data_IF_455100353334
#
_entry.id   IF_455100353334
#
_cell.length_a   1.000
_cell.length_b   1.000
_cell.length_c   1.000
_cell.angle_alpha   90.00
_cell.angle_beta   90.00
_cell.angle_gamma   90.00
#
_symmetry.space_group_name_H-M   'P 1'
#
loop_
_entity.id
_entity.type
_entity.pdbx_description
1 polymer ?
#
# COMPACT_ATOMS: atom_id res chain seq x y z
N UNK A 1 3.67 -16.26 20.04
CA UNK A 1 4.39 -14.79 19.53
C UNK A 1 2.99 -14.20 18.98
N UNK A 2 3.04 -13.03 18.64
CA UNK A 2 2.18 -12.28 17.16
C UNK A 2 2.96 -12.43 16.37
N UNK A 3 2.72 -12.26 15.23
CA UNK A 3 3.29 -12.38 13.67
C UNK A 3 3.59 -11.06 13.39
N UNK A 4 2.55 -9.68 14.33
CA UNK A 4 3.16 -8.40 13.83
C UNK A 4 2.16 -7.99 13.74
N UNK A 5 2.00 -6.58 13.76
CA UNK A 5 1.46 -5.70 13.66
C UNK A 5 1.34 -4.38 13.73
N UNK A 6 0.78 -3.20 12.62
CA UNK A 6 0.77 -1.74 12.59
C UNK A 6 0.41 -0.74 13.14
N UNK A 7 0.67 -0.08 13.77
CA UNK A 7 -0.52 0.94 14.50
C UNK A 7 -2.07 0.99 13.65
N UNK A 8 -2.71 0.77 14.42
CA UNK A 8 -4.29 0.64 13.87
C UNK A 8 -5.28 -0.38 13.57
N UNK A 9 -4.14 -1.73 14.26
CA UNK A 9 -5.12 -3.17 13.90
C UNK A 9 -4.65 -3.69 12.70
N UNK A 10 -3.40 -3.15 11.78
CA UNK A 10 -3.30 -3.84 11.03
C UNK A 10 -2.76 -4.99 10.68
N UNK A 11 -3.08 -6.33 11.07
CA UNK A 11 -2.18 -7.81 10.58
C UNK A 11 -2.13 -8.52 9.43
N UNK A 12 -1.47 -9.43 9.73
CA UNK A 12 -1.40 -10.32 8.12
C UNK A 12 -2.61 -10.82 7.83
N UNK A 13 -2.69 -11.61 6.43
CA UNK A 13 -3.72 -11.96 6.43
C UNK A 13 -4.72 -11.30 4.66
N UNK A 14 -5.87 -11.89 4.36
CA UNK A 14 -6.32 -11.71 3.08
C UNK A 14 -7.23 -10.37 3.31
N UNK A 15 -7.02 -9.05 2.50
CA UNK A 15 -7.75 -7.86 2.83
C UNK A 15 -8.70 -7.57 1.99
N UNK A 16 -8.92 -8.65 0.78
CA UNK A 16 -10.01 -8.44 -0.36
C UNK A 16 -10.02 -9.71 -0.82
N UNK A 17 -10.99 -10.09 -1.15
CA UNK A 17 -11.17 -11.31 -2.24
C UNK A 17 -12.54 -10.60 -2.89
N UNK A 18 -12.41 -10.72 -4.18
CA UNK A 18 -13.64 -10.16 -5.24
C UNK A 18 -13.29 -10.63 -6.54
N UNK A 19 -14.06 -10.57 -7.29
CA UNK A 19 -14.11 -11.00 -9.09
C UNK A 19 -12.66 -10.91 -10.06
N UNK A 20 -12.61 -9.54 -9.47
CA UNK A 20 -11.07 -8.65 -10.50
C UNK A 20 -9.99 -9.09 -9.94
N UNK A 21 -9.71 -9.55 -8.66
CA UNK A 21 -8.65 -9.48 -7.69
C UNK A 21 -8.44 -9.99 -6.54
N UNK A 22 -7.71 -11.07 -5.84
CA UNK A 22 -7.72 -11.30 -4.40
C UNK A 22 -6.31 -10.44 -3.71
N UNK A 23 -6.26 -10.12 -2.55
CA UNK A 23 -5.29 -9.15 -2.51
C UNK A 23 -5.50 -9.38 -0.62
N UNK A 24 -4.19 -9.32 -0.22
CA UNK A 24 -3.33 -9.53 1.07
C UNK A 24 -2.18 -8.72 1.66
N UNK A 25 -2.22 -8.97 2.56
CA UNK A 25 -1.02 -8.15 3.51
C UNK A 25 -0.23 -9.35 4.38
N UNK A 26 1.45 -9.35 4.32
CA UNK A 26 2.23 -9.85 5.24
C UNK A 26 2.66 -8.58 6.62
N UNK A 27 2.67 -8.85 7.55
CA UNK A 27 3.13 -8.05 8.91
C UNK A 27 4.17 -9.00 9.26
N UNK A 28 5.50 -8.38 9.35
CA UNK A 28 6.53 -9.41 10.38
C UNK A 28 7.08 -8.92 10.87
N UNK A 29 7.01 -9.02 12.55
CA UNK A 29 7.70 -8.73 13.78
C UNK A 29 9.08 -9.42 13.83
N UNK A 30 10.13 -8.56 13.39
CA UNK A 30 11.36 -9.48 13.57
C UNK A 30 12.56 -8.19 14.37
N UNK A 31 13.19 -9.05 15.28
CA UNK A 31 14.51 -8.30 16.30
C UNK A 31 15.86 -9.19 15.58
N UNK A 32 16.75 -8.11 15.22
CA UNK A 32 17.77 -8.36 14.48
C UNK A 32 18.51 -8.04 15.78
N UNK A 33 19.85 -9.48 15.37
CA UNK A 33 20.86 -9.43 16.91
C UNK A 33 21.17 -8.06 17.04
N UNK A 34 20.91 -7.04 18.26
CA UNK A 34 21.88 -5.89 18.31
C UNK A 34 21.15 -5.05 17.94
N UNK A 35 19.82 -4.75 17.62
CA UNK A 35 18.96 -3.82 17.61
C UNK A 35 18.54 -3.08 18.73
N UNK A 36 18.17 -2.31 19.20
CA UNK A 36 17.46 -1.24 19.61
C UNK A 36 15.75 -1.50 20.22
N UNK A 37 15.47 -2.36 18.97
CA UNK A 37 13.92 -2.42 19.44
C UNK A 37 13.32 -3.52 17.94
N UNK A 38 13.06 -4.26 18.17
CA UNK A 38 12.05 -5.11 16.97
C UNK A 38 11.44 -3.65 15.93
N UNK A 39 11.73 -4.49 14.76
CA UNK A 39 11.51 -3.60 13.34
C UNK A 39 9.78 -4.68 12.98
N UNK A 40 9.62 -3.78 12.02
CA UNK A 40 8.18 -4.06 11.30
C UNK A 40 8.55 -3.93 9.71
N UNK A 41 8.42 -5.24 9.00
CA UNK A 41 8.26 -5.51 7.56
C UNK A 41 7.35 -6.09 7.19
N UNK A 42 6.81 -5.23 5.84
CA UNK A 42 5.56 -5.55 5.80
C UNK A 42 5.57 -5.72 3.90
N UNK A 43 4.97 -6.67 3.36
CA UNK A 43 4.36 -7.05 2.57
C UNK A 43 3.21 -6.89 1.43
N UNK A 44 2.37 -6.54 0.42
CA UNK A 44 1.38 -6.78 -0.12
C UNK A 44 1.43 -7.28 -1.60
N UNK A 45 0.39 -8.17 -1.55
CA UNK A 45 0.27 -8.91 -2.77
C UNK A 45 -1.31 -8.85 -3.50
N UNK A 46 -1.67 -8.46 -4.92
CA UNK A 46 -2.53 -8.98 -5.34
C UNK A 46 -2.42 -9.68 -6.74
N UNK A 47 -3.54 -10.52 -6.89
CA UNK A 47 -3.39 -11.45 -7.78
C UNK A 47 -4.58 -11.42 -8.35
N UNK A 48 -4.53 -11.10 -9.72
CA UNK A 48 -5.74 -11.22 -10.72
C UNK A 48 -6.20 -12.37 -10.63
N UNK A 49 -7.70 -12.77 -10.36
CA UNK A 49 -8.47 -14.11 -10.39
C UNK A 49 -8.59 -15.14 -11.78
N UNK A 50 -8.66 -13.99 -12.29
CA UNK A 50 -9.01 -15.16 -13.63
C UNK A 50 -7.98 -15.60 -14.53
N UNK A 51 -6.38 -14.91 -13.63
CA UNK A 51 -4.69 -15.89 -14.84
C UNK A 51 -4.42 -16.48 -13.88
N UNK A 52 -4.68 -15.94 -12.39
CA UNK A 52 -3.78 -16.22 -11.15
C UNK A 52 -2.03 -15.68 -11.39
N UNK A 53 -2.11 -14.37 -12.26
CA UNK A 53 -0.77 -13.43 -12.09
C UNK A 53 -0.87 -12.21 -10.97
N UNK A 54 0.60 -11.75 -10.56
CA UNK A 54 0.36 -10.73 -9.90
C UNK A 54 -0.42 -9.47 -10.47
N UNK A 55 -0.68 -8.58 -9.42
CA UNK A 55 -0.86 -7.09 -10.10
C UNK A 55 0.33 -6.60 -9.65
N UNK A 56 1.14 -5.87 -10.80
CA UNK A 56 1.99 -5.32 -9.95
C UNK A 56 2.06 -3.68 -10.26
N UNK A 57 2.66 -2.74 -9.75
CA UNK A 57 2.84 -1.66 -9.90
C UNK A 57 2.99 -1.11 -11.29
N UNK A 58 3.50 -1.65 -12.30
CA UNK A 58 3.64 -1.20 -14.17
C UNK A 58 2.39 -1.79 -14.30
N UNK A 59 1.35 -2.69 -14.04
CA UNK A 59 0.36 -3.12 -14.57
C UNK A 59 -0.71 -2.21 -13.82
N UNK A 60 -0.54 -1.34 -12.83
CA UNK A 60 -1.59 -0.58 -12.42
C UNK A 60 -1.69 0.89 -12.91
N UNK A 61 -0.43 1.60 -13.08
CA UNK A 61 -0.71 3.00 -14.04
C UNK A 61 -0.08 2.94 -15.26
N UNK A 62 -1.13 3.96 -16.36
CA UNK A 62 -0.60 4.12 -17.15
C UNK A 62 0.57 5.11 -17.81
N UNK A 63 0.77 5.62 -16.55
CA UNK A 63 2.20 6.85 -16.70
C UNK A 63 3.02 6.41 -14.96
N UNK A 64 3.57 5.64 -15.08
CA UNK A 64 4.62 5.44 -13.59
C UNK A 64 4.65 6.53 -12.84
N UNK A 65 5.65 7.32 -13.76
CA UNK A 65 6.15 8.86 -12.81
C UNK A 65 4.89 9.54 -12.92
N UNK A 66 3.69 9.76 -13.53
CA UNK A 66 2.76 10.83 -13.20
C UNK A 66 1.80 10.58 -12.05
N UNK A 67 1.84 8.67 -11.63
CA UNK A 67 1.51 8.46 -10.64
C UNK A 67 2.29 8.68 -9.55
N UNK A 68 3.18 8.61 -9.60
CA UNK A 68 4.22 8.88 -8.24
C UNK A 68 4.08 10.33 -8.02
N UNK A 69 3.95 10.94 -8.97
CA UNK A 69 4.25 12.48 -8.49
C UNK A 69 3.04 13.11 -7.75
N UNK A 70 1.54 12.37 -8.66
CA UNK A 70 0.48 12.52 -7.96
C UNK A 70 0.24 12.24 -6.39
N UNK A 71 0.75 10.66 -6.42
CA UNK A 71 1.08 10.25 -4.83
C UNK A 71 1.49 10.77 -3.86
N UNK A 72 2.97 11.48 -4.48
CA UNK A 72 3.90 12.81 -3.17
C UNK A 72 3.06 13.53 -3.01
N UNK A 73 1.94 14.10 -3.82
CA UNK A 73 0.86 15.31 -2.93
C UNK A 73 0.23 14.60 -2.18
N UNK A 74 -0.56 13.44 -2.51
CA UNK A 74 -1.69 13.13 -1.76
C UNK A 74 -1.49 12.46 -0.72
N UNK A 75 -0.60 11.74 -0.67
CA UNK A 75 0.07 10.72 0.47
C UNK A 75 -0.09 11.80 2.20
N UNK A 76 1.18 12.81 1.93
CA UNK A 76 1.06 13.70 3.29
C UNK A 76 -0.30 14.42 3.45
N UNK A 77 -1.11 14.87 2.54
CA UNK A 77 -2.46 15.65 2.67
C UNK A 77 -3.59 14.95 3.32
N UNK A 78 -3.45 13.14 3.27
CA UNK A 78 -4.61 12.65 3.07
C UNK A 78 -4.37 11.40 4.64
N UNK A 79 -3.07 11.48 4.92
CA UNK A 79 -2.46 10.91 6.43
C UNK A 79 -2.99 11.91 7.54
N UNK A 80 -4.06 11.05 8.16
CA UNK A 80 -4.44 11.42 9.00
C UNK A 80 -3.64 11.76 10.54
N UNK A 81 -2.56 10.64 10.51
CA UNK A 81 -1.91 10.63 11.68
C UNK A 81 -0.35 11.57 11.83
N UNK A 82 -0.43 12.38 10.62
CA UNK A 82 0.71 12.84 10.44
C UNK A 82 1.96 12.62 10.90
N UNK A 83 2.29 11.56 10.09
CA UNK A 83 3.72 10.99 10.11
C UNK A 83 4.46 11.01 8.70
N UNK A 84 3.33 11.32 7.48
CA UNK A 84 4.29 10.82 6.38
C UNK A 84 4.24 12.59 5.76
N UNK A 85 5.80 12.46 5.59
CA UNK A 85 6.34 13.94 5.16
C UNK A 85 6.76 14.01 3.59
N UNK A 86 6.44 14.94 2.71
CA UNK A 86 6.97 14.85 0.98
C UNK A 86 8.06 14.62 1.16
N UNK A 87 9.21 15.31 2.19
CA UNK A 87 10.47 15.70 1.87
C UNK A 87 10.89 13.63 2.24
N UNK A 88 10.05 13.10 2.56
CA UNK A 88 10.51 11.50 2.79
C UNK A 88 10.29 10.34 1.66
N UNK A 89 9.37 10.97 1.00
CA UNK A 89 8.89 10.49 -0.58
C UNK A 89 9.82 10.75 -1.76
N UNK A 90 11.73 10.51 -1.90
CA UNK A 90 12.01 10.77 -2.64
C UNK A 90 13.04 9.52 -3.81
N UNK A 91 12.17 8.59 -3.15
CA UNK A 91 12.55 7.08 -3.86
C UNK A 91 11.04 6.75 -4.93
N UNK A 92 11.34 5.97 -5.38
CA UNK A 92 10.16 5.08 -6.04
C UNK A 92 8.97 4.07 -5.07
N UNK A 93 9.89 3.48 -4.26
CA UNK A 93 9.41 2.35 -3.41
C UNK A 93 7.88 2.19 -2.84
N UNK A 94 7.85 3.58 -2.10
CA UNK A 94 6.83 3.76 -1.28
C UNK A 94 5.19 3.27 -1.97
N UNK A 95 5.12 3.37 -3.44
CA UNK A 95 4.65 2.73 -4.12
C UNK A 95 4.16 1.85 -4.14
N UNK A 96 5.40 0.82 -4.13
CA UNK A 96 5.27 -0.43 -4.19
C UNK A 96 4.42 -1.38 -3.40
N UNK A 97 4.17 -1.01 -2.14
CA UNK A 97 3.42 -1.51 -0.89
C UNK A 97 2.10 -0.82 -0.71
N UNK A 98 0.87 -1.51 -1.57
CA UNK A 98 -0.48 -1.15 -2.05
C UNK A 98 -1.40 -2.23 -1.86
N UNK A 99 -2.92 -1.76 -1.42
CA UNK A 99 -3.88 -2.76 -1.82
C UNK A 99 -5.29 -2.17 -2.01
N UNK A 100 -5.88 -2.90 -3.14
CA UNK A 100 -7.17 -2.08 -3.16
C UNK A 100 -8.53 -2.08 -1.63
N UNK A 101 -8.96 -1.11 -2.10
CA UNK A 101 -10.11 -1.13 -0.97
C UNK A 101 -11.23 -1.14 -1.87
N UNK A 102 -12.76 -0.78 -0.93
CA UNK A 102 -13.72 -0.27 -1.79
C UNK A 102 -13.94 1.25 -1.53
N UNK A 103 -13.03 1.85 -1.01
CA UNK A 103 -12.79 3.21 -1.03
C UNK A 103 -11.50 3.73 -1.32
N UNK A 104 -10.77 3.06 -1.94
CA UNK A 104 -9.21 3.87 -2.06
C UNK A 104 -8.37 2.85 -2.63
N UNK A 105 -7.17 2.98 -2.97
CA UNK A 105 -5.75 2.45 -2.84
C UNK A 105 -5.63 2.75 -1.81
N UNK A 106 -5.20 1.55 -1.10
CA UNK A 106 -4.32 2.08 0.68
C UNK A 106 -3.14 1.86 0.21
N UNK A 107 -2.54 2.70 0.59
CA UNK A 107 -0.63 2.68 0.49
C UNK A 107 0.06 2.59 1.54
N UNK A 108 1.26 1.92 2.08
CA UNK A 108 1.87 1.53 3.30
C UNK A 108 3.35 2.69 3.11
N UNK A 109 3.16 3.65 3.27
CA UNK A 109 3.79 4.51 3.04
C UNK A 109 5.13 3.86 4.30
N UNK A 110 6.72 3.75 4.04
CA UNK A 110 7.41 4.01 5.27
C UNK A 110 7.60 5.43 6.00
N UNK A 111 7.63 4.93 7.22
CA UNK A 111 7.85 6.07 8.12
C UNK A 111 9.09 5.82 9.19
N UNK A 112 9.34 6.79 9.82
CA UNK A 112 10.54 6.52 10.71
C UNK A 112 10.20 5.46 11.69
N UNK A 113 10.84 4.37 12.33
CA UNK A 113 10.41 3.58 13.47
C UNK A 113 10.04 4.03 14.66
N UNK A 114 10.12 4.97 15.09
CA UNK A 114 9.37 5.77 16.09
C UNK A 114 7.97 6.03 15.71
N UNK A 115 7.37 6.50 14.64
CA UNK A 115 6.30 6.46 13.97
C UNK A 115 5.15 4.96 13.77
N UNK A 116 5.97 4.13 13.81
CA UNK A 116 5.43 3.09 13.72
C UNK A 116 5.80 1.88 12.10
N UNK A 117 6.99 2.48 11.51
CA UNK A 117 7.33 1.70 10.61
C UNK A 117 6.93 2.14 9.02
N UNK A 118 5.36 1.95 9.35
CA UNK A 118 4.72 1.69 8.08
C UNK A 118 2.98 2.99 8.61
N UNK A 119 3.10 3.46 7.66
CA UNK A 119 1.74 4.40 7.57
C UNK A 119 0.95 3.72 6.68
N UNK A 120 -0.66 3.20 6.69
CA UNK A 120 -1.57 3.23 5.61
C UNK A 120 -2.58 4.22 5.46
N UNK A 121 -2.24 4.69 4.24
CA UNK A 121 -2.84 6.17 3.81
C UNK A 121 -3.89 5.44 2.63
N UNK A 122 -4.79 5.68 2.09
CA UNK A 122 -6.13 5.58 1.88
C UNK A 122 -6.30 6.81 0.58
N UNK A 123 -5.68 6.28 -0.84
CA UNK A 123 -5.78 7.14 -1.76
C UNK A 123 -7.40 6.91 -2.04
N UNK A 124 -8.46 7.89 -2.16
CA UNK A 124 -9.98 7.73 -2.99
C UNK A 124 -9.43 7.32 -4.45
N UNK A 125 -10.18 6.62 -4.83
CA UNK A 125 -10.28 6.29 -6.34
C UNK A 125 -10.63 7.35 -7.43
N UNK A 126 -11.37 8.08 -6.86
CA UNK A 126 -11.50 9.50 -7.73
C UNK A 126 -10.31 10.16 -7.86
N UNK A 127 -9.40 10.43 -7.03
CA UNK A 127 -7.96 11.26 -6.39
C UNK A 127 -7.21 10.24 -7.62
N UNK A 128 -7.23 9.37 -7.96
CA UNK A 128 -6.02 8.59 -8.43
C UNK A 128 -6.58 7.98 -10.12
N UNK A 129 -7.95 7.45 -10.21
CA UNK A 129 -8.18 7.03 -11.22
C UNK A 129 -7.84 7.55 -12.47
N UNK A 130 -7.26 8.66 -12.72
CA UNK A 130 -7.02 9.49 -13.69
C UNK A 130 -4.97 8.92 -14.48
N UNK A 131 -4.64 8.12 -13.61
CA UNK A 131 -3.48 7.58 -13.43
C UNK A 131 -3.24 6.18 -13.47
N UNK A 132 -4.93 5.58 -13.15
CA UNK A 132 -4.69 3.89 -13.90
C UNK A 132 -4.70 3.79 -15.38
N UNK A 133 -4.24 2.58 -15.42
CA UNK A 133 -4.48 1.94 -17.03
C UNK A 133 -6.11 1.93 -17.12
N UNK A 134 -6.44 1.97 -18.02
CA UNK A 134 -7.70 1.83 -19.02
C UNK A 134 -8.23 0.36 -18.36
N UNK A 135 -9.69 -0.04 -17.13
CA UNK A 135 -10.23 -1.01 -16.77
C UNK A 135 -9.47 -1.57 -15.75
N UNK A 136 -8.72 -1.13 -14.74
CA UNK A 136 -7.73 -1.55 -13.83
C UNK A 136 -8.57 -0.97 -12.45
N UNK A 137 -9.55 0.51 -12.74
CA UNK A 137 -10.21 0.48 -12.04
C UNK A 137 -11.91 -0.25 -11.72
N UNK A 138 -12.35 -0.49 -12.58
CA UNK A 138 -13.10 -1.68 -13.07
C UNK A 138 -12.65 -2.97 -12.22
N UNK A 139 -11.81 -3.46 -12.48
CA UNK A 139 -11.13 -5.01 -11.97
C UNK A 139 -11.02 -4.95 -10.75
N UNK A 140 -10.08 -3.64 -10.08
CA UNK A 140 -10.01 -3.82 -8.53
C UNK A 140 -10.93 -3.72 -7.83
N UNK A 141 -12.11 -2.88 -8.36
CA UNK A 141 -13.28 -2.73 -7.62
C UNK A 141 -14.27 -4.02 -7.53
N UNK A 142 -14.12 -4.26 -8.55
CA UNK A 142 -15.11 -5.57 -8.70
C UNK A 142 -15.27 -6.71 -7.52
N UNK A 143 -16.07 -7.08 -7.29
CA UNK A 143 -17.12 -7.91 -5.94
C UNK A 143 -16.52 -9.39 -6.40
#
# INVERSE_FOLDING_TARGET
MSDGELPGGYRSGVTRIGAGGVAGRIVLLWYGKGAAHPNRSLGTVVIATRTATPVTVDDLYRDRSAALDRLRSLLPELDTTKRVYAADLTGTHFADAWLPTSAGLEVYVPVAHVAGDYAPVVVPWARIAAQLRPGMLERLRAD
#
